data_IF_334110165246
#
_entry.id   IF_334110165246
#
_cell.length_a   1.000
_cell.length_b   1.000
_cell.length_c   1.000
_cell.angle_alpha   90.00
_cell.angle_beta   90.00
_cell.angle_gamma   90.00
#
_symmetry.space_group_name_H-M   'P 1'
#
loop_
_entity.id
_entity.type
_entity.pdbx_description
1 polymer ?
#
# COMPACT_ATOMS: atom_id res chain seq x y z
N UNK A 1 -9.91 -21.93 2.01
CA UNK A 1 -10.50 -20.76 1.30
C UNK A 1 -9.32 -19.25 1.26
N UNK A 2 -8.93 -18.50 2.40
CA UNK A 2 -8.43 -17.75 3.08
C UNK A 2 -6.88 -17.76 2.17
N UNK A 3 -6.45 -19.18 1.88
CA UNK A 3 -5.47 -19.66 1.39
C UNK A 3 -5.67 -19.38 -0.17
N UNK A 4 -6.76 -19.72 -0.76
CA UNK A 4 -6.84 -20.00 -1.72
C UNK A 4 -6.78 -18.25 -2.81
N UNK A 5 -7.80 -17.51 -1.84
CA UNK A 5 -7.95 -16.06 -1.96
C UNK A 5 -6.57 -15.21 -2.36
N UNK A 6 -5.71 -15.69 -0.89
CA UNK A 6 -4.46 -15.34 -1.30
C UNK A 6 -3.81 -15.37 -2.41
N UNK A 7 -3.42 -16.72 -2.90
CA UNK A 7 -2.86 -17.35 -3.90
C UNK A 7 -3.34 -16.83 -5.00
N UNK A 8 -4.87 -16.60 -5.12
CA UNK A 8 -5.60 -16.03 -6.41
C UNK A 8 -5.03 -14.31 -6.28
N UNK A 9 -4.95 -13.86 -5.38
CA UNK A 9 -4.52 -12.33 -5.59
C UNK A 9 -3.12 -12.00 -6.14
N UNK A 10 -2.16 -12.80 -5.44
CA UNK A 10 -0.90 -12.74 -6.01
C UNK A 10 -0.88 -12.95 -7.32
N UNK A 11 -1.26 -14.40 -7.98
CA UNK A 11 -1.70 -14.73 -9.54
C UNK A 11 -2.25 -13.65 -10.33
N UNK A 12 -3.37 -12.87 -9.70
CA UNK A 12 -4.17 -12.01 -9.89
C UNK A 12 -2.89 -10.37 -10.79
N UNK A 13 -2.08 -10.75 -9.16
CA UNK A 13 -1.55 -8.92 -9.30
C UNK A 13 -0.50 -9.18 -10.36
N UNK A 14 -0.05 -10.50 -10.82
CA UNK A 14 1.38 -10.53 -11.67
C UNK A 14 0.60 -10.23 -13.08
N UNK A 15 -0.72 -10.57 -13.61
CA UNK A 15 -1.14 -10.46 -14.67
C UNK A 15 -2.25 -8.83 -15.16
N UNK A 16 -2.48 -8.62 -14.05
CA UNK A 16 -3.46 -7.56 -13.84
C UNK A 16 -3.14 -6.52 -12.45
N UNK A 17 -2.58 -5.53 -12.45
CA UNK A 17 -2.68 -4.77 -11.55
C UNK A 17 -3.33 -4.61 -10.48
N UNK A 18 -4.14 -5.17 -9.38
CA UNK A 18 -4.82 -4.39 -8.01
C UNK A 18 -4.51 -4.32 -7.23
N UNK A 19 -3.24 -4.44 -6.92
CA UNK A 19 -2.59 -3.96 -6.33
C UNK A 19 -0.96 -3.11 -6.25
N UNK A 20 -0.74 -2.35 -5.71
CA UNK A 20 0.77 -1.59 -5.61
C UNK A 20 1.46 -3.25 -5.56
N UNK A 21 3.14 -3.07 -5.48
CA UNK A 21 3.78 -3.76 -5.61
C UNK A 21 4.68 -3.58 -3.87
N UNK A 22 4.40 -4.09 -2.68
CA UNK A 22 4.85 -3.29 -1.62
C UNK A 22 6.14 -3.18 -1.55
N UNK A 23 6.98 -2.59 -0.95
CA UNK A 23 8.87 -2.56 -0.38
C UNK A 23 8.63 -3.50 0.14
N UNK A 24 10.03 -3.93 0.38
CA UNK A 24 10.50 -5.36 1.05
C UNK A 24 9.75 -5.49 2.14
N UNK A 25 9.90 -4.72 3.40
CA UNK A 25 9.57 -4.57 4.72
C UNK A 25 8.21 -4.54 4.96
N UNK A 26 7.48 -3.78 4.25
CA UNK A 26 5.77 -4.49 3.86
C UNK A 26 5.35 -5.65 3.31
N UNK A 27 6.17 -6.05 2.48
CA UNK A 27 5.97 -7.59 2.34
C UNK A 27 6.02 -8.81 3.18
N UNK A 28 7.07 -8.36 4.54
CA UNK A 28 7.67 -9.37 5.53
C UNK A 28 6.92 -8.94 6.63
N UNK A 29 6.14 -7.60 6.47
CA UNK A 29 4.85 -7.59 7.25
C UNK A 29 3.84 -8.05 7.14
N UNK A 30 3.18 -8.09 6.06
CA UNK A 30 1.96 -8.67 4.96
C UNK A 30 2.11 -10.11 5.28
N UNK A 31 3.11 -10.75 5.06
CA UNK A 31 3.13 -12.16 5.22
C UNK A 31 3.12 -12.96 6.27
N UNK A 32 3.81 -11.90 7.37
CA UNK A 32 3.68 -12.75 8.77
C UNK A 32 2.13 -11.98 9.43
N UNK A 33 2.08 -11.25 9.53
CA UNK A 33 0.67 -10.14 10.35
C UNK A 33 -0.03 -11.56 9.73
N UNK A 34 -0.81 -11.62 8.19
CA UNK A 34 -1.61 -12.68 7.54
C UNK A 34 -1.29 -14.60 7.46
N UNK A 35 -0.37 -14.37 7.46
CA UNK A 35 0.02 -15.92 8.06
C UNK A 35 -1.13 -16.82 9.17
N UNK A 36 -1.13 -16.21 10.27
CA UNK A 36 -2.15 -16.84 11.27
C UNK A 36 -3.71 -16.91 10.94
N UNK A 37 -3.97 -15.55 9.96
CA UNK A 37 -4.88 -15.83 9.44
C UNK A 37 -5.42 -16.65 8.65
N UNK A 38 -4.80 -16.94 7.29
CA UNK A 38 -4.32 -17.87 6.60
C UNK A 38 -5.05 -19.10 7.34
N UNK A 39 -3.56 -19.91 8.12
CA UNK A 39 -3.77 -21.26 8.87
C UNK A 39 -4.79 -21.17 9.46
N UNK A 40 -6.02 -19.92 10.20
CA UNK A 40 -6.23 -19.88 11.38
C UNK A 40 -7.46 -21.35 11.77
N UNK A 41 -8.02 -21.68 10.52
CA UNK A 41 -8.85 -22.63 10.61
C UNK A 41 -8.06 -24.36 11.22
N UNK A 42 -7.26 -24.38 10.57
CA UNK A 42 -6.12 -25.34 10.91
C UNK A 42 -5.51 -25.38 12.39
N UNK A 43 -5.56 -24.28 13.23
CA UNK A 43 -4.66 -24.07 14.32
C UNK A 43 -5.52 -23.55 15.23
N UNK A 44 -6.80 -22.93 14.85
CA UNK A 44 -7.49 -22.28 15.79
C UNK A 44 -7.71 -23.29 17.37
N UNK A 45 -7.67 -24.18 16.97
CA UNK A 45 -8.05 -25.41 18.54
C UNK A 45 -6.31 -25.61 18.93
N UNK A 46 -5.73 -25.65 17.88
CA UNK A 46 -3.83 -25.80 19.29
C UNK A 46 -3.10 -24.36 19.58
N UNK A 47 -3.75 -23.32 19.46
CA UNK A 47 -3.15 -21.95 19.67
C UNK A 47 -2.72 -22.19 21.01
N UNK A 48 -2.77 -22.45 21.89
CA UNK A 48 -2.25 -22.56 23.40
C UNK A 48 -1.97 -21.49 23.81
N UNK A 49 -0.29 -21.99 24.08
CA UNK A 49 0.51 -20.74 24.59
C UNK A 49 0.76 -19.31 23.72
N UNK A 50 0.26 -19.91 22.01
CA UNK A 50 0.87 -18.92 20.60
C UNK A 50 -0.62 -17.86 20.88
N UNK A 51 -1.96 -18.25 21.34
CA UNK A 51 -2.78 -17.27 21.26
C UNK A 51 -2.52 -15.89 21.35
N UNK A 52 -1.79 -15.56 21.87
CA UNK A 52 -1.29 -13.72 22.21
C UNK A 52 -0.92 -13.59 21.13
N UNK A 53 0.10 -13.97 20.55
CA UNK A 53 0.98 -13.77 19.91
C UNK A 53 0.23 -13.93 18.10
N UNK A 54 -0.77 -14.53 18.24
CA UNK A 54 -2.07 -14.85 17.03
C UNK A 54 -2.71 -14.13 17.22
N UNK A 55 -3.36 -13.46 18.09
CA UNK A 55 -4.30 -12.58 18.46
C UNK A 55 -3.74 -10.87 17.99
N UNK A 56 -2.59 -11.03 18.80
CA UNK A 56 -1.82 -9.38 18.43
C UNK A 56 -1.50 -9.31 16.57
N UNK A 57 -1.10 -10.22 15.98
CA UNK A 57 -0.89 -10.21 14.29
C UNK A 57 -2.14 -9.72 13.76
N UNK A 58 -3.00 -10.62 14.34
CA UNK A 58 -4.65 -10.14 13.97
C UNK A 58 -5.05 -8.47 13.85
N UNK A 59 -4.46 -7.93 14.97
CA UNK A 59 -4.37 -6.12 15.89
C UNK A 59 -3.75 -5.91 13.99
N UNK A 60 -2.42 -6.46 13.70
CA UNK A 60 -1.92 -5.87 12.48
C UNK A 60 -2.62 -5.75 11.27
N UNK A 61 -2.85 -6.99 11.18
CA UNK A 61 -3.59 -7.78 10.23
C UNK A 61 -4.64 -6.91 9.54
N UNK A 62 -5.40 -6.56 11.00
CA UNK A 62 -7.09 -5.40 10.33
C UNK A 62 -6.72 -4.31 10.23
N UNK A 63 -5.24 -3.66 10.68
CA UNK A 63 -4.84 -2.20 10.50
C UNK A 63 -4.01 -2.33 9.22
N UNK A 64 -3.38 -3.22 8.26
CA UNK A 64 -3.60 -3.44 6.99
C UNK A 64 -4.34 -3.67 5.98
N UNK A 65 -5.37 -4.12 6.72
CA UNK A 65 -6.71 -4.33 5.59
C UNK A 65 -7.30 -3.09 5.49
N UNK A 66 -7.68 -2.06 6.96
CA UNK A 66 -7.92 -0.57 7.25
C UNK A 66 -7.32 -0.50 6.37
N UNK A 67 -6.07 -0.28 6.30
CA UNK A 67 -4.79 0.51 5.30
C UNK A 67 -5.34 0.57 3.37
N UNK A 68 -5.47 -0.50 3.19
CA UNK A 68 -5.88 -1.27 1.80
C UNK A 68 -7.26 -0.63 1.68
N UNK A 69 -8.28 -0.80 2.21
CA UNK A 69 -9.70 -0.25 2.23
C UNK A 69 -9.48 1.13 1.78
N UNK A 70 -8.78 2.03 3.19
CA UNK A 70 -9.09 3.42 3.00
C UNK A 70 -8.17 3.56 0.98
N UNK A 71 -7.29 3.27 1.00
CA UNK A 71 -6.05 3.34 -0.19
C UNK A 71 -6.73 3.17 -1.31
N UNK A 72 -7.52 1.85 -1.32
CA UNK A 72 -8.31 1.28 -2.70
C UNK A 72 -9.81 2.20 -2.84
N UNK A 73 -10.12 3.10 -1.71
CA UNK A 73 -11.01 3.61 -2.16
C UNK A 73 -12.58 2.94 -2.40
N UNK A 74 -13.18 3.44 -3.07
CA UNK A 74 -14.27 2.93 -3.86
C UNK A 74 -14.20 1.12 -4.07
N UNK A 75 -12.99 1.09 -5.22
CA UNK A 75 -12.88 -0.19 -5.66
C UNK A 75 -12.47 -1.26 -4.48
N UNK A 76 -12.37 -1.29 -3.26
CA UNK A 76 -12.64 -1.91 -1.87
C UNK A 76 -14.23 -2.43 -2.40
N UNK A 77 -15.10 -2.11 -2.24
CA UNK A 77 -16.05 -1.93 -2.09
C UNK A 77 -17.17 -2.04 -3.45
N UNK A 78 -16.41 -2.24 -4.91
CA UNK A 78 -16.95 -2.64 -5.86
C UNK A 78 -16.44 -4.03 -5.99
N UNK A 79 -15.49 -4.33 -5.36
CA UNK A 79 -14.52 -5.28 -5.75
C UNK A 79 -15.27 -6.64 -4.31
N UNK A 80 -16.03 -6.11 -3.49
CA UNK A 80 -16.67 -7.08 -2.53
C UNK A 80 -18.07 -7.31 -3.37
N UNK A 81 -18.53 -6.38 -4.07
CA UNK A 81 -20.01 -6.78 -4.59
C UNK A 81 -19.57 -7.38 -5.63
N UNK A 82 -18.75 -7.07 -6.69
CA UNK A 82 -18.48 -7.87 -7.84
C UNK A 82 -18.33 -9.45 -7.34
N UNK A 83 -18.09 -9.58 -6.36
CA UNK A 83 -18.03 -11.24 -5.97
C UNK A 83 -19.84 -11.99 -6.38
N UNK A 84 -20.71 -10.93 -6.12
CA UNK A 84 -22.20 -11.85 -6.77
C UNK A 84 -22.29 -11.81 -7.93
N UNK A 85 -21.40 -10.94 -8.54
CA UNK A 85 -21.39 -11.07 -9.97
C UNK A 85 -20.26 -11.90 -10.68
N UNK A 86 -20.04 -12.74 -10.17
CA UNK A 86 -18.62 -13.28 -10.93
C UNK A 86 -19.23 -14.48 -11.72
N UNK A 87 -19.98 -15.57 -11.00
CA UNK A 87 -20.80 -16.40 -11.73
C UNK A 87 -21.76 -15.89 -13.25
N UNK A 88 -21.71 -14.40 -13.43
CA UNK A 88 -22.52 -14.07 -14.60
C UNK A 88 -21.68 -13.70 -15.41
N UNK A 89 -20.73 -13.23 -14.84
CA UNK A 89 -19.50 -12.88 -15.87
C UNK A 89 -18.83 -13.96 -16.31
N UNK A 90 -18.32 -14.83 -15.83
CA UNK A 90 -18.47 -16.06 -15.72
C UNK A 90 -18.99 -16.84 -17.19
N UNK A 91 -20.05 -17.08 -16.83
CA UNK A 91 -20.81 -17.69 -18.14
C UNK A 91 -21.60 -16.57 -19.53
N UNK A 92 -20.95 -15.30 -19.07
CA UNK A 92 -20.82 -14.34 -20.30
C UNK A 92 -20.04 -14.36 -21.21
N UNK A 93 -18.56 -14.64 -20.41
CA UNK A 93 -17.60 -14.38 -21.34
C UNK A 93 -16.59 -15.15 -21.59
N UNK A 94 -17.07 -16.49 -20.92
CA UNK A 94 -16.26 -17.77 -21.09
C UNK A 94 -14.86 -17.79 -20.71
N UNK A 95 -14.36 -16.73 -20.20
CA UNK A 95 -12.97 -16.95 -20.04
C UNK A 95 -12.93 -16.05 -18.49
N UNK A 96 -11.52 -16.00 -17.91
CA UNK A 96 -11.43 -15.77 -16.29
C UNK A 96 -10.76 -14.21 -16.35
N UNK A 97 -10.50 -14.00 -17.42
CA UNK A 97 -9.60 -12.85 -17.34
C UNK A 97 -9.44 -11.25 -16.85
N UNK A 98 -10.13 -10.71 -17.61
CA UNK A 98 -11.06 -9.16 -16.91
C UNK A 98 -11.34 -9.49 -15.92
N UNK A 99 -12.36 -10.02 -15.68
CA UNK A 99 -13.48 -9.94 -14.05
C UNK A 99 -13.47 -10.33 -12.82
N UNK A 100 -11.68 -10.86 -12.88
CA UNK A 100 -11.11 -11.75 -11.69
C UNK A 100 -10.83 -10.63 -10.63
N UNK A 101 -10.15 -9.78 -11.41
CA UNK A 101 -9.47 -9.17 -10.51
C UNK A 101 -9.88 -7.77 -9.71
N UNK A 102 -10.72 -7.58 -10.07
CA UNK A 102 -12.06 -6.54 -9.07
C UNK A 102 -12.68 -7.31 -8.19
N UNK A 103 -13.25 -8.53 -8.26
CA UNK A 103 -13.49 -9.11 -6.49
C UNK A 103 -12.34 -9.18 -5.93
N UNK A 104 -10.85 -9.24 -6.01
CA UNK A 104 -9.20 -9.87 -5.07
C UNK A 104 -9.38 -8.28 -4.47
N UNK A 105 -9.73 -6.92 -5.33
CA UNK A 105 -9.96 -5.52 -4.70
C UNK A 105 -10.41 -5.28 -3.41
N UNK A 106 -12.03 -6.49 -3.01
CA UNK A 106 -12.83 -6.52 -1.81
C UNK A 106 -12.42 -7.55 -0.99
N UNK A 107 -10.75 -8.26 -1.24
CA UNK A 107 -10.17 -8.84 -0.39
C UNK A 107 -10.04 -8.62 1.08
N UNK A 108 -9.09 -7.12 1.21
CA UNK A 108 -9.01 -6.35 2.28
C UNK A 108 -10.64 -6.37 3.29
N UNK A 109 -12.19 -5.80 2.79
CA UNK A 109 -13.03 -5.34 3.04
C UNK A 109 -13.35 -7.62 4.02
N UNK A 110 -13.35 -8.07 3.21
CA UNK A 110 -13.80 -9.57 3.64
C UNK A 110 -12.68 -9.88 4.78
N UNK A 111 -11.73 -9.85 4.63
CA UNK A 111 -10.75 -10.17 5.83
C UNK A 111 -10.85 -9.32 7.39
N UNK A 112 -11.49 -7.87 6.85
CA UNK A 112 -11.48 -7.12 8.24
C UNK A 112 -12.82 -8.11 8.45
N UNK A 113 -13.71 -8.18 7.74
CA UNK A 113 -15.25 -8.80 8.72
C UNK A 113 -14.66 -10.17 9.24
N UNK A 114 -13.75 -11.08 8.62
CA UNK A 114 -13.31 -12.41 9.21
C UNK A 114 -12.96 -11.75 10.65
N UNK A 115 -11.45 -11.29 10.18
CA UNK A 115 -10.93 -10.67 12.20
C UNK A 115 -11.69 -10.24 12.82
N UNK A 116 -12.84 -9.36 12.61
CA UNK A 116 -13.77 -8.77 13.36
C UNK A 116 -14.63 -9.81 13.92
N UNK A 117 -15.30 -10.41 13.24
CA UNK A 117 -15.98 -12.02 13.57
C UNK A 117 -14.86 -12.72 14.86
N UNK A 118 -13.97 -13.18 14.13
CA UNK A 118 -12.89 -13.91 14.96
C UNK A 118 -12.81 -12.95 16.45
N UNK A 119 -12.41 -11.58 16.44
CA UNK A 119 -12.46 -11.47 17.89
C UNK A 119 -13.08 -10.50 18.76
N UNK A 120 -14.03 -10.28 18.08
CA UNK A 120 -15.41 -9.72 18.78
C UNK A 120 -16.81 -10.44 19.04
N UNK A 121 -16.16 -12.18 18.51
CA UNK A 121 -17.20 -12.90 18.49
C UNK A 121 -17.68 -13.21 19.71
N UNK A 122 -18.85 -13.97 20.03
CA UNK A 122 -18.96 -14.61 21.30
C UNK A 122 -18.66 -15.20 22.34
N UNK A 123 -17.72 -15.61 21.37
CA UNK A 123 -16.20 -16.90 22.04
C UNK A 123 -14.77 -16.32 22.47
N UNK A 124 -15.07 -15.08 22.07
CA UNK A 124 -13.87 -14.31 22.07
C UNK A 124 -13.19 -13.88 23.53
N UNK A 125 -12.45 -14.24 24.21
CA UNK A 125 -11.88 -14.17 25.35
C UNK A 125 -11.06 -12.49 25.46
N UNK A 126 -11.46 -11.96 26.55
CA UNK A 126 -11.14 -10.39 27.22
C UNK A 126 -9.50 -10.40 26.45
N UNK A 127 -8.62 -11.21 26.87
CA UNK A 127 -7.45 -11.41 26.71
C UNK A 127 -7.26 -11.21 25.39
N UNK A 128 -7.99 -11.79 24.50
CA UNK A 128 -7.62 -11.97 22.73
C UNK A 128 -8.00 -10.36 22.15
N UNK A 129 -8.99 -9.52 22.81
CA UNK A 129 -9.32 -8.33 22.00
C UNK A 129 -8.31 -7.09 22.81
N UNK A 130 -7.67 -7.56 23.94
CA UNK A 130 -6.56 -7.01 24.53
C UNK A 130 -5.24 -7.12 23.53
N UNK A 131 -4.82 -8.10 22.98
CA UNK A 131 -3.53 -8.20 22.40
C UNK A 131 -3.75 -8.38 20.93
N UNK A 132 -5.08 -8.38 20.52
CA UNK A 132 -5.75 -7.29 19.28
C UNK A 132 -5.17 -6.34 19.48
N UNK A 133 -5.97 -5.47 20.03
CA UNK A 133 -5.69 -4.00 20.48
C UNK A 133 -4.32 -3.70 20.52
N UNK A 134 -3.32 -4.28 20.93
CA UNK A 134 -1.91 -4.44 21.29
C UNK A 134 -1.24 -4.47 20.09
N UNK A 135 -1.73 -5.25 19.12
CA UNK A 135 -1.16 -4.96 17.47
C UNK A 135 -1.56 -4.37 16.48
N UNK A 136 -3.05 -3.96 16.69
CA UNK A 136 -3.40 -2.11 16.32
C UNK A 136 -2.60 -0.92 16.54
N UNK A 137 -2.70 -1.13 18.35
CA UNK A 137 -1.61 0.31 18.88
C UNK A 137 -0.50 0.69 18.24
N UNK A 138 0.20 -1.01 18.24
CA UNK A 138 1.17 -0.85 17.43
C UNK A 138 1.38 -0.07 16.18
N UNK A 139 0.45 -0.26 15.26
CA UNK A 139 0.00 0.30 13.56
C UNK A 139 0.01 1.58 13.81
N UNK A 140 -0.63 2.84 15.17
CA UNK A 140 -1.02 3.61 14.90
C UNK A 140 0.32 4.35 15.66
N UNK A 141 0.88 3.61 16.65
CA UNK A 141 2.47 4.22 16.73
C UNK A 141 3.79 3.78 15.90
N UNK A 142 3.37 3.18 15.09
CA UNK A 142 4.02 3.54 13.97
C UNK A 142 3.81 4.74 12.90
N UNK A 143 2.55 4.44 12.62
CA UNK A 143 2.00 6.03 12.02
C UNK A 143 2.43 7.29 12.42
N UNK A 144 2.10 7.16 13.66
CA UNK A 144 2.58 8.74 14.08
C UNK A 144 4.11 8.64 14.18
N UNK A 145 5.03 7.94 14.26
CA UNK A 145 6.61 7.97 14.35
C UNK A 145 6.79 8.43 12.40
N UNK A 146 6.35 7.70 11.51
CA UNK A 146 6.30 7.74 10.33
C UNK A 146 5.87 9.47 10.03
N UNK A 147 4.76 9.72 10.32
CA UNK A 147 4.82 10.97 10.50
C UNK A 147 5.34 12.03 10.82
N UNK A 148 5.75 12.02 12.26
CA UNK A 148 6.76 12.98 12.93
C UNK A 148 7.80 12.78 11.99
N UNK A 149 8.41 11.76 11.51
CA UNK A 149 9.53 11.73 10.75
C UNK A 149 9.51 12.39 9.66
N UNK A 150 8.93 12.48 8.71
CA UNK A 150 8.23 13.35 7.41
C UNK A 150 8.17 14.46 7.73
N UNK A 151 7.04 14.97 8.78
CA UNK A 151 7.34 16.43 8.87
C UNK A 151 8.78 17.14 9.37
N UNK A 152 9.72 16.51 10.19
CA UNK A 152 10.99 17.19 10.21
C UNK A 152 11.72 17.04 8.88
N UNK A 153 11.66 16.29 7.73
CA UNK A 153 11.73 16.45 6.45
C UNK A 153 11.74 17.40 5.46
N UNK A 154 10.16 17.84 6.01
CA UNK A 154 8.95 18.17 4.55
C UNK A 154 9.60 19.56 4.36
N UNK A 155 9.87 20.26 5.33
CA UNK A 155 10.75 22.15 4.86
C UNK A 155 11.89 22.14 4.22
N UNK A 156 12.50 20.68 4.21
CA UNK A 156 14.11 21.07 3.51
C UNK A 156 13.72 20.24 1.75
N UNK A 157 12.95 19.22 2.30
CA UNK A 157 12.36 18.75 0.66
C UNK A 157 11.53 19.54 0.09
N UNK A 158 10.80 20.46 0.45
CA UNK A 158 10.30 21.78 -0.56
C UNK A 158 10.59 22.70 -0.82
N UNK A 159 12.25 23.19 0.32
CA UNK A 159 13.04 23.97 -0.03
C UNK A 159 13.74 23.66 -1.36
N UNK A 160 14.26 22.32 -1.57
CA UNK A 160 14.74 22.30 -2.81
C UNK A 160 14.08 21.82 -3.54
N UNK A 161 12.64 21.27 -3.40
CA UNK A 161 12.05 21.34 -4.96
C UNK A 161 11.73 22.93 -5.44
N UNK A 162 11.78 23.93 -4.85
CA UNK A 162 11.68 25.40 -5.05
C UNK A 162 12.48 25.90 -5.43
N UNK A 163 14.28 25.57 -4.70
CA UNK A 163 15.21 26.84 -5.17
C UNK A 163 16.42 25.41 -5.96
N UNK A 164 15.58 24.15 -6.35
CA UNK A 164 17.07 23.45 -7.16
C UNK A 164 18.03 23.08 -6.12
N UNK A 165 18.60 23.75 -5.19
CA UNK A 165 19.25 23.02 -4.19
C UNK A 165 18.96 21.96 -3.42
N UNK A 166 19.64 20.82 -3.56
CA UNK A 166 19.81 19.46 -3.12
C UNK A 166 20.68 19.05 -2.01
N UNK A 167 21.50 20.60 -1.92
CA UNK A 167 22.84 19.95 -0.77
C UNK A 167 22.63 20.00 0.39
N UNK A 168 21.23 19.94 0.55
CA UNK A 168 20.87 20.14 2.50
C UNK A 168 20.04 18.91 2.69
N UNK A 169 19.70 18.53 1.62
CA UNK A 169 18.45 17.23 1.89
C UNK A 169 19.76 16.11 2.26
N UNK A 170 19.35 15.27 3.58
CA UNK A 170 20.19 14.25 4.51
C UNK A 170 19.44 12.83 2.92
N UNK A 171 20.35 11.72 2.70
CA UNK A 171 20.24 10.55 2.15
C UNK A 171 20.32 9.42 3.15
N UNK A 172 18.73 9.41 3.56
CA UNK A 172 18.00 8.57 4.53
C UNK A 172 16.72 8.00 3.47
N UNK A 173 15.70 7.32 4.90
CA UNK A 173 14.85 6.27 4.55
C UNK A 173 13.81 7.65 3.58
N UNK A 174 13.62 8.40 4.75
CA UNK A 174 12.25 8.95 4.75
C UNK A 174 12.26 10.32 3.50
N UNK A 175 13.73 11.07 3.34
CA UNK A 175 13.65 11.83 2.24
C UNK A 175 13.68 10.93 0.50
N UNK A 176 14.12 9.64 1.03
CA UNK A 176 14.28 9.01 -0.49
C UNK A 176 12.57 9.10 -0.58
N UNK A 177 12.06 8.72 0.00
CA UNK A 177 10.34 8.25 -0.34
C UNK A 177 9.72 9.73 -0.75
N UNK A 178 9.75 10.69 -0.06
CA UNK A 178 9.55 11.97 -0.13
C UNK A 178 10.14 12.68 -1.50
N UNK A 179 11.34 12.38 -2.15
CA UNK A 179 11.51 12.75 -3.31
C UNK A 179 11.20 12.02 -4.49
N UNK A 180 10.88 10.11 -3.84
CA UNK A 180 10.80 9.56 -5.15
C UNK A 180 8.88 9.76 -5.54
N UNK A 181 8.14 10.55 -4.61
CA UNK A 181 6.59 10.27 -4.42
C UNK A 181 6.05 10.59 -6.13
N UNK A 182 5.58 9.23 -6.17
CA UNK A 182 4.37 9.26 -7.85
C UNK A 182 5.20 9.23 -9.04
N UNK A 183 7.07 8.84 -8.95
CA UNK A 183 7.24 8.22 -9.99
C UNK A 183 8.54 6.81 -9.25
N UNK A 184 8.69 6.80 -7.82
CA UNK A 184 8.82 5.78 -7.57
C UNK A 184 8.20 4.75 -6.78
N UNK A 185 7.40 5.79 -5.86
CA UNK A 185 6.80 5.33 -4.72
C UNK A 185 4.76 5.50 -5.20
N UNK A 186 3.92 4.99 -4.84
CA UNK A 186 2.49 5.20 -5.16
C UNK A 186 1.99 5.42 -4.16
N UNK A 187 1.37 6.79 -3.75
CA UNK A 187 0.98 7.64 -3.02
C UNK A 187 -0.90 7.07 -2.71
N UNK A 188 -1.49 7.31 -4.12
CA UNK A 188 -2.80 7.04 -4.11
C UNK A 188 -3.06 6.13 -5.33
N UNK A 189 -4.09 5.38 -5.39
CA UNK A 189 -4.78 5.25 -6.85
C UNK A 189 -5.34 5.93 -8.00
N UNK A 190 -4.25 5.73 -8.93
CA UNK A 190 -4.34 6.88 -10.00
C UNK A 190 -4.71 6.17 -11.44
N UNK A 191 -6.00 6.07 -11.77
CA UNK A 191 -6.38 5.85 -12.98
C UNK A 191 -5.24 5.91 -14.72
N UNK A 192 -5.14 7.53 -14.63
CA UNK A 192 -4.50 8.39 -15.69
C UNK A 192 -3.54 9.13 -15.77
N UNK A 193 -2.75 8.85 -15.27
CA UNK A 193 -1.34 9.42 -15.12
C UNK A 193 -0.38 8.93 -16.24
N UNK A 194 -0.24 7.74 -16.56
CA UNK A 194 0.30 6.73 -17.72
C UNK A 194 1.39 6.42 -17.27
N UNK A 195 2.19 7.30 -16.44
CA UNK A 195 3.16 6.24 -15.63
C UNK A 195 2.77 5.99 -13.87
N UNK A 196 2.79 4.68 -13.87
CA UNK A 196 2.52 4.51 -12.76
C UNK A 196 3.93 3.91 -11.75
N UNK A 197 3.88 4.54 -10.25
CA UNK A 197 5.02 3.59 -9.54
C UNK A 197 5.56 2.92 -9.40
N UNK A 198 6.47 2.08 -9.65
CA UNK A 198 6.75 0.49 -9.42
C UNK A 198 6.85 0.10 -8.17
N UNK A 199 6.40 0.68 -6.68
CA UNK A 199 6.56 0.47 -5.37
C UNK A 199 5.50 1.33 -4.55
N UNK A 200 4.94 0.71 -3.47
CA UNK A 200 4.12 1.15 -2.69
C UNK A 200 4.73 1.21 -0.83
N UNK A 201 4.95 1.95 -0.57
CA UNK A 201 5.09 2.17 0.49
C UNK A 201 4.42 2.80 1.97
N UNK A 202 3.62 1.95 2.88
CA UNK A 202 2.31 2.61 3.34
C UNK A 202 2.95 3.78 4.60
N UNK A 203 4.30 3.37 4.92
CA UNK A 203 4.45 4.58 5.79
C UNK A 203 4.45 6.01 4.96
N UNK A 204 5.05 6.19 3.88
CA UNK A 204 5.12 7.55 3.53
C UNK A 204 3.61 8.15 3.37
N UNK A 205 2.51 7.08 3.19
CA UNK A 205 1.23 7.06 2.28
C UNK A 205 0.38 7.94 3.99
N UNK A 206 0.51 7.07 4.53
CA UNK A 206 -0.04 7.37 6.02
C UNK A 206 0.40 8.65 6.68
N UNK A 207 2.20 9.16 6.28
CA UNK A 207 2.43 10.14 7.10
C UNK A 207 2.05 11.12 5.64
N UNK A 208 1.61 11.38 5.06
CA UNK A 208 0.63 12.16 3.87
C UNK A 208 -0.46 12.38 4.70
N UNK A 209 -1.54 10.90 4.48
CA UNK A 209 -2.83 11.30 5.10
C UNK A 209 -2.89 11.83 6.59
N UNK A 210 -1.83 11.65 7.41
CA UNK A 210 -2.20 12.40 8.87
C UNK A 210 -1.26 13.97 8.98
N UNK A 211 -0.39 14.21 7.92
CA UNK A 211 0.21 15.88 7.86
C UNK A 211 -0.71 16.74 6.99
N UNK A 212 -1.29 15.91 5.82
CA UNK A 212 -2.33 16.88 5.22
C UNK A 212 -3.38 17.82 5.64
N UNK A 213 -4.31 17.18 6.57
CA UNK A 213 -5.07 17.49 7.28
C UNK A 213 -4.93 18.65 7.87
N UNK A 214 -4.07 19.01 8.35
CA UNK A 214 -2.93 19.85 8.88
C UNK A 214 -2.05 21.06 8.10
N UNK A 215 -2.11 20.95 6.50
CA UNK A 215 -1.11 21.40 6.18
C UNK A 215 -2.24 22.33 5.10
N UNK A 216 -2.36 23.57 4.89
CA UNK A 216 -2.71 23.93 4.18
C UNK A 216 -1.83 23.94 2.22
N UNK A 217 -0.72 23.86 2.43
CA UNK A 217 -0.13 23.60 1.33
C UNK A 217 0.29 22.23 0.45
N UNK A 218 -0.73 20.95 1.44
CA UNK A 218 -0.25 19.83 0.87
C UNK A 218 -1.73 19.09 1.08
N UNK A 219 -1.88 18.10 -0.10
CA UNK A 219 -3.49 17.15 -0.46
C UNK A 219 -2.97 16.02 0.01
N UNK A 220 -3.46 15.22 0.30
CA UNK A 220 -4.09 13.93 0.85
C UNK A 220 -3.24 12.66 0.20
N UNK A 221 -3.50 13.01 -1.03
CA UNK A 221 -2.33 12.34 -2.30
C UNK A 221 -1.01 12.61 -2.62
N UNK A 222 -0.60 13.77 -2.06
CA UNK A 222 0.69 14.12 -2.04
C UNK A 222 1.35 15.11 -3.45
N UNK A 223 -0.49 15.61 -3.96
CA UNK A 223 0.12 15.98 -5.20
C UNK A 223 0.55 17.68 -5.36
N UNK A 224 0.73 18.02 -3.98
CA UNK A 224 0.77 19.36 -3.66
C UNK A 224 1.62 19.23 -2.20
N UNK A 225 3.07 20.07 -2.38
CA UNK A 225 3.66 20.91 -3.42
C UNK A 225 4.75 19.96 -4.17
N UNK A 226 4.97 19.26 -4.42
CA UNK A 226 5.26 17.68 -4.98
C UNK A 226 5.22 16.87 -6.30
N UNK A 227 3.80 16.93 -6.41
CA UNK A 227 2.99 15.93 -7.39
C UNK A 227 3.31 16.39 -8.90
N UNK A 228 2.63 15.71 -9.96
CA UNK A 228 2.80 16.45 -11.37
C UNK A 228 2.44 18.01 -11.49
N UNK A 229 1.28 18.04 -11.25
CA UNK A 229 0.48 19.47 -10.70
C UNK A 229 1.70 20.74 -10.63
N UNK A 230 2.21 20.33 -10.35
CA UNK A 230 3.63 21.53 -9.76
C UNK A 230 5.00 21.50 -10.04
N UNK A 231 5.47 20.16 -10.51
CA UNK A 231 6.68 19.30 -11.30
C UNK A 231 6.28 18.76 -12.28
N UNK A 232 7.06 18.37 -13.40
CA UNK A 232 7.44 17.78 -14.36
C UNK A 232 8.18 16.31 -14.13
N UNK A 233 7.73 15.15 -14.17
CA UNK A 233 8.25 14.18 -13.93
C UNK A 233 9.76 14.15 -14.31
N UNK A 234 10.62 14.49 -15.17
CA UNK A 234 11.73 14.68 -15.52
C UNK A 234 12.31 15.55 -14.33
N UNK A 235 11.84 16.72 -13.98
CA UNK A 235 12.49 17.66 -12.37
C UNK A 235 12.17 16.91 -11.72
N UNK A 236 11.44 16.22 -11.04
CA UNK A 236 11.16 15.48 -10.36
C UNK A 236 12.47 14.03 -10.22
N UNK A 237 12.67 13.79 -10.93
CA UNK A 237 13.70 12.69 -11.39
C UNK A 237 14.93 13.01 -11.32
N UNK A 238 15.45 14.04 -11.86
CA UNK A 238 16.35 15.06 -12.07
C UNK A 238 17.05 15.53 -10.45
N UNK A 239 15.93 16.40 -9.51
CA UNK A 239 16.15 16.09 -8.38
C UNK A 239 16.33 14.86 -7.25
N UNK A 240 15.47 14.07 -7.80
CA UNK A 240 15.64 12.61 -6.68
C UNK A 240 17.78 11.99 -6.97
N UNK A 241 17.73 12.04 -8.49
CA UNK A 241 18.77 12.05 -8.88
C UNK A 241 20.56 12.68 -8.27
N UNK A 242 19.92 14.30 -8.27
CA UNK A 242 21.08 14.71 -7.57
C UNK A 242 21.26 14.35 -6.23
N UNK A 243 20.17 14.18 -4.99
CA UNK A 243 20.62 13.50 -3.99
C UNK A 243 20.89 11.87 -3.83
N UNK A 244 19.88 11.22 -4.67
CA UNK A 244 20.41 9.56 -4.60
C UNK A 244 21.14 9.02 -6.17
N UNK A 245 22.04 9.59 -6.74
CA UNK A 245 22.81 9.13 -7.98
C UNK A 245 22.64 7.92 -8.02
N UNK A 246 23.07 7.04 -7.57
CA UNK A 246 23.27 4.96 -7.43
C UNK A 246 22.11 4.40 -7.29
N UNK A 247 20.77 5.34 -6.96
CA UNK A 247 19.75 4.82 -6.90
C UNK A 247 18.70 4.59 -8.31
N UNK A 248 18.54 3.08 -8.95
CA UNK A 248 17.80 3.17 -9.64
C UNK A 248 16.73 3.40 -9.81
N UNK A 249 16.06 4.44 -10.47
CA UNK A 249 14.37 4.54 -10.98
C UNK A 249 13.66 3.41 -11.59
N UNK A 250 13.21 2.60 -11.17
CA UNK A 250 13.16 1.26 -11.93
C UNK A 250 11.64 0.98 -12.66
N UNK A 251 11.23 0.48 -13.84
CA UNK A 251 10.13 0.68 -14.71
C UNK A 251 9.09 -0.82 -14.06
N UNK A 252 9.40 -1.55 -13.53
CA UNK A 252 9.06 -2.75 -13.82
C UNK A 252 7.51 -3.48 -13.02
N UNK A 253 6.62 -2.44 -13.08
CA UNK A 253 5.54 -2.84 -12.68
C UNK A 253 4.69 -3.15 -13.98
N UNK A 254 3.60 -3.89 -13.67
CA UNK A 254 2.55 -4.55 -14.59
C UNK A 254 2.03 -3.53 -15.65
N UNK A 255 1.49 -1.88 -14.93
CA UNK A 255 0.97 -1.09 -15.71
C UNK A 255 2.47 -0.23 -16.15
N UNK A 256 3.41 -0.17 -16.00
CA UNK A 256 4.69 0.44 -16.50
C UNK A 256 4.62 -0.81 -18.24
N UNK A 257 4.79 -2.06 -17.58
CA UNK A 257 4.98 -2.91 -19.08
C UNK A 257 3.27 -2.56 -20.09
N UNK A 258 2.52 -2.07 -19.13
CA UNK A 258 1.11 -2.39 -20.64
C UNK A 258 1.26 -0.85 -21.18
N UNK A 259 2.18 0.66 -20.95
CA UNK A 259 2.73 1.53 -21.78
C UNK A 259 4.17 1.58 -22.26
N UNK A 260 4.71 0.15 -22.11
CA UNK A 260 6.15 0.41 -22.14
C UNK A 260 6.79 0.70 -24.12
N UNK A 261 6.10 0.76 -24.53
CA UNK A 261 5.80 1.21 -26.26
C UNK A 261 6.55 2.84 -25.97
N UNK A 262 6.00 3.66 -24.91
CA UNK A 262 5.94 5.18 -24.73
C UNK A 262 7.25 5.04 -23.75
N UNK A 263 7.33 4.01 -22.84
CA UNK A 263 8.40 5.01 -21.58
C UNK A 263 9.58 4.02 -21.69
N UNK A 264 9.53 2.54 -22.09
CA UNK A 264 10.93 1.81 -22.13
C UNK A 264 12.09 2.67 -22.89
N UNK A 265 11.43 3.54 -23.61
CA UNK A 265 12.65 3.72 -24.80
C UNK A 265 13.21 5.61 -24.24
N UNK A 266 12.38 6.17 -23.16
CA UNK A 266 12.87 7.32 -22.92
C UNK A 266 14.38 7.26 -22.34
N UNK A 267 15.48 8.07 -23.03
CA UNK A 267 16.68 7.61 -22.93
C UNK A 267 17.07 8.21 -21.46
N UNK A 268 16.17 9.59 -20.53
CA UNK A 268 16.61 9.96 -19.30
C UNK A 268 15.58 9.07 -18.06
N UNK A 269 15.83 7.79 -18.51
CA UNK A 269 14.97 6.75 -17.42
C UNK A 269 16.18 5.57 -17.17
N UNK A 270 17.01 5.35 -17.75
CA UNK A 270 18.04 4.80 -17.47
C UNK A 270 19.25 5.19 -16.38
#
# INVERSE_FOLDING_TARGET
>A
MNALLCVGAVMANAHHQVFCRPVLWATVVLVIAFAPLITYNLIRDRLGRFKSVVFFLFGIAACICLYCIVFLSYLSLFGLLSLVFIPFELLRNGHFGSPMALPLAGLPLFFSIQLLGIVFGRRAAGSDRTYFGMGAGLCVVFALLMTFWFNLHYATIRAAYSTGDTSAIPQNYMTERMLGMHFKYHLSFCPYDGWRPPLHDPSIVVAIWLTAPFRADMDYRGHTPWGYQHHSVIGRIEAYKAVFPDRPVRMECSCAKGYSKFYFNDPRLR
#
